data_IF_635295167401
#
_entry.id   IF_635295167401
#
_cell.length_a   1.000
_cell.length_b   1.000
_cell.length_c   1.000
_cell.angle_alpha   90.00
_cell.angle_beta   90.00
_cell.angle_gamma   90.00
#
_symmetry.space_group_name_H-M   'P 1'
#
loop_
_entity.id
_entity.type
_entity.pdbx_description
1 polymer ?
#
# COMPACT_ATOMS: atom_id res chain seq x y z
N UNK A 1 10.23 -25.78 -2.85
CA UNK A 1 9.76 -24.47 -3.42
C UNK A 1 8.89 -24.04 -2.08
N UNK A 2 9.07 -23.35 -1.68
CA UNK A 2 8.02 -22.77 -0.20
C UNK A 2 6.79 -22.44 -0.78
N UNK A 3 5.81 -22.95 -0.71
CA UNK A 3 4.39 -22.88 -1.27
C UNK A 3 3.48 -21.62 -0.72
N UNK A 4 4.37 -21.76 1.11
CA UNK A 4 4.05 -20.27 1.75
C UNK A 4 4.48 -19.13 1.28
N UNK A 5 5.48 -19.29 0.90
CA UNK A 5 6.25 -17.93 0.55
C UNK A 5 4.94 -17.32 -0.97
N UNK A 6 4.81 -18.45 -1.98
CA UNK A 6 3.96 -18.07 -3.12
C UNK A 6 2.72 -17.29 -2.63
N UNK A 7 1.76 -18.36 -1.32
CA UNK A 7 1.14 -17.89 -0.77
C UNK A 7 0.78 -16.16 -0.35
N UNK A 8 1.78 -15.93 0.44
CA UNK A 8 2.76 -14.93 1.37
C UNK A 8 2.39 -13.60 -0.17
N UNK A 9 3.26 -13.99 -1.15
CA UNK A 9 3.14 -13.03 -2.29
C UNK A 9 2.37 -12.52 -2.84
N UNK A 10 0.92 -13.15 -3.18
CA UNK A 10 0.22 -13.60 -3.83
C UNK A 10 -1.15 -12.90 -2.63
N UNK A 11 -0.78 -13.02 -1.52
CA UNK A 11 -1.66 -11.98 -0.38
C UNK A 11 -1.50 -10.42 -0.36
N UNK A 12 0.23 -10.21 -1.40
CA UNK A 12 0.32 -8.82 -1.25
C UNK A 12 -0.08 -8.21 -2.55
N UNK A 13 0.12 -9.42 -4.24
CA UNK A 13 0.07 -8.72 -5.17
C UNK A 13 -1.74 -8.25 -5.81
N UNK A 14 -2.42 -9.23 -5.13
CA UNK A 14 -3.90 -9.13 -5.60
C UNK A 14 -4.02 -7.87 -5.05
N UNK A 15 -4.29 -7.02 -3.57
CA UNK A 15 -4.65 -6.30 -3.03
C UNK A 15 -4.14 -4.52 -3.81
N UNK A 16 -2.54 -5.29 -3.73
CA UNK A 16 -1.80 -4.13 -4.25
C UNK A 16 -2.19 -3.84 -5.98
N UNK A 17 -2.30 -4.28 -6.66
CA UNK A 17 -2.57 -4.12 -8.13
C UNK A 17 -4.23 -3.51 -8.30
N UNK A 18 -5.15 -4.09 -7.55
CA UNK A 18 -6.18 -3.28 -7.36
C UNK A 18 -6.13 -2.24 -6.50
N UNK A 19 -5.53 -1.61 -5.83
CA UNK A 19 -5.76 -0.37 -5.18
C UNK A 19 -5.07 0.84 -5.80
N UNK A 20 -3.87 0.25 -6.90
CA UNK A 20 -3.53 1.08 -7.50
C UNK A 20 -4.37 1.26 -8.83
N UNK A 21 -4.86 0.19 -9.40
CA UNK A 21 -6.22 0.50 -10.50
C UNK A 21 -6.70 1.42 -9.82
N UNK A 22 -7.33 0.84 -8.85
CA UNK A 22 -8.47 2.28 -8.10
C UNK A 22 -8.14 3.50 -8.45
N UNK A 23 -6.78 3.52 -7.85
CA UNK A 23 -5.90 5.33 -8.02
C UNK A 23 -6.20 5.56 -9.27
N UNK A 24 -5.79 4.98 -10.48
CA UNK A 24 -5.95 5.35 -11.62
C UNK A 24 -6.78 5.66 -12.46
N UNK A 25 -8.44 4.84 -11.75
CA UNK A 25 -9.59 5.46 -12.46
C UNK A 25 -10.19 6.35 -11.69
N UNK A 26 -9.63 6.43 -10.71
CA UNK A 26 -10.24 7.57 -9.59
C UNK A 26 -10.77 9.39 -10.34
N UNK A 27 -11.76 9.85 -11.12
CA UNK A 27 -11.20 10.71 -11.63
C UNK A 27 -11.28 12.01 -10.38
N UNK A 28 -11.91 11.75 -8.93
CA UNK A 28 -12.49 13.08 -8.20
C UNK A 28 -10.93 13.07 -7.40
N UNK A 29 -10.57 14.12 -6.47
CA UNK A 29 -9.49 13.95 -5.59
C UNK A 29 -10.04 13.73 -4.50
N UNK A 30 -10.92 13.61 -3.77
CA UNK A 30 -11.53 12.86 -2.94
C UNK A 30 -11.27 11.20 -2.80
N UNK A 31 -11.53 10.43 -3.64
CA UNK A 31 -11.26 9.75 -4.22
C UNK A 31 -10.05 9.17 -4.44
N UNK A 32 -9.55 9.64 -4.71
CA UNK A 32 -8.21 9.21 -4.49
C UNK A 32 -7.11 9.61 -3.26
N UNK A 33 -7.99 10.39 -2.38
CA UNK A 33 -7.23 10.47 -1.22
C UNK A 33 -7.72 8.88 -0.44
N UNK A 34 -8.91 8.54 -0.27
CA UNK A 34 -9.55 7.93 0.11
C UNK A 34 -9.10 6.29 -0.22
N UNK A 35 -8.31 6.17 -1.63
CA UNK A 35 -7.87 4.71 -2.14
C UNK A 35 -6.49 5.18 -1.31
N UNK A 36 -5.98 6.05 -1.48
CA UNK A 36 -4.40 6.07 -0.52
C UNK A 36 -4.27 5.60 0.59
N UNK A 37 -5.50 6.45 1.36
CA UNK A 37 -5.71 6.15 2.67
C UNK A 37 -5.80 4.38 2.99
N UNK A 38 -6.72 3.61 2.35
CA UNK A 38 -6.72 2.22 2.15
C UNK A 38 -5.72 1.72 1.56
N UNK A 39 -5.17 1.96 1.12
CA UNK A 39 -3.18 1.70 0.84
C UNK A 39 -2.47 1.78 1.60
N UNK A 40 -2.36 2.58 2.58
CA UNK A 40 -1.44 3.04 3.88
C UNK A 40 -1.96 2.22 5.39
N UNK A 41 -3.86 2.18 5.28
CA UNK A 41 -4.40 0.91 6.11
C UNK A 41 -3.58 -0.08 5.46
N UNK A 42 -3.92 -0.81 4.42
CA UNK A 42 -3.84 -2.31 4.36
C UNK A 42 -2.46 -2.51 4.75
N UNK A 43 -1.33 -1.48 4.02
CA UNK A 43 0.33 -1.44 4.25
C UNK A 43 0.60 -1.64 6.00
N UNK A 44 -0.67 -1.26 6.45
CA UNK A 44 -0.24 -1.34 8.38
C UNK A 44 -0.75 -2.49 8.39
N UNK A 45 -1.72 -3.00 8.46
CA UNK A 45 -1.81 -4.37 8.67
C UNK A 45 -1.38 -5.22 8.08
N UNK A 46 -0.36 -5.48 6.62
CA UNK A 46 0.24 -6.17 6.49
C UNK A 46 1.25 -6.51 7.01
N UNK A 47 2.02 -5.07 7.54
CA UNK A 47 3.40 -4.95 9.03
C UNK A 47 2.79 -5.78 9.67
N UNK A 48 1.97 -5.59 10.58
CA UNK A 48 1.23 -6.33 11.84
C UNK A 48 0.95 -7.88 11.67
N UNK A 49 0.42 -8.42 10.50
CA UNK A 49 0.29 -9.50 10.08
C UNK A 49 1.55 -10.00 10.17
N UNK A 50 2.50 -9.59 9.33
CA UNK A 50 3.67 -10.19 9.34
C UNK A 50 4.64 -10.65 10.97
N UNK A 51 4.45 -9.35 11.68
CA UNK A 51 4.81 -9.52 12.60
C UNK A 51 3.99 -10.31 13.46
N UNK A 52 3.13 -11.05 13.51
CA UNK A 52 2.37 -11.75 14.17
C UNK A 52 2.73 -12.86 13.93
N UNK A 53 3.28 -13.63 12.49
CA UNK A 53 3.00 -14.53 12.27
C UNK A 53 4.59 -15.56 12.63
N UNK A 54 4.15 -16.04 13.34
CA UNK A 54 4.99 -17.16 14.25
C UNK A 54 5.07 -18.55 13.35
N UNK A 55 6.51 -18.67 12.92
CA UNK A 55 6.73 -20.15 11.92
C UNK A 55 7.55 -19.92 10.72
N UNK A 56 7.56 -18.66 10.54
CA UNK A 56 8.59 -18.29 9.28
C UNK A 56 10.05 -18.38 9.33
N UNK A 57 11.01 -18.50 8.61
CA UNK A 57 11.76 -18.39 8.54
C UNK A 57 12.52 -17.12 8.48
N UNK A 58 13.75 -16.76 9.17
CA UNK A 58 14.01 -15.32 9.68
C UNK A 58 14.09 -14.75 8.24
N UNK A 59 14.69 -15.40 7.21
CA UNK A 59 14.91 -15.04 5.49
C UNK A 59 13.61 -14.47 5.21
N UNK A 60 12.69 -15.45 5.23
CA UNK A 60 11.37 -14.82 4.29
C UNK A 60 10.61 -14.02 5.22
N UNK A 61 10.68 -13.62 6.53
CA UNK A 61 10.30 -12.71 7.47
C UNK A 61 10.62 -11.60 7.29
N UNK A 62 11.81 -11.10 6.85
CA UNK A 62 12.73 -9.97 6.20
C UNK A 62 12.17 -9.50 5.14
N UNK A 63 12.25 -10.83 4.12
CA UNK A 63 11.76 -10.18 2.84
C UNK A 63 10.07 -9.53 2.55
N UNK A 64 9.13 -10.26 3.18
CA UNK A 64 7.77 -9.92 3.67
C UNK A 64 7.76 -8.58 3.45
N UNK A 65 9.05 -8.48 5.63
CA UNK A 65 8.69 -6.86 5.98
C UNK A 65 9.60 -5.63 4.83
N UNK A 66 10.46 -6.00 4.10
CA UNK A 66 10.81 -5.39 2.91
C UNK A 66 9.88 -4.54 2.29
N UNK A 67 9.37 -5.94 1.34
CA UNK A 67 8.33 -5.57 0.57
C UNK A 67 7.14 -4.88 1.23
N UNK A 68 6.27 -5.30 2.50
CA UNK A 68 5.70 -4.40 2.74
C UNK A 68 5.71 -2.61 3.26
N UNK A 69 7.23 -2.89 3.70
CA UNK A 69 7.48 -1.76 3.44
C UNK A 69 7.60 -0.73 2.48
N UNK A 70 8.76 -1.11 1.48
CA UNK A 70 8.29 -0.47 0.40
C UNK A 70 7.01 0.09 -0.32
N UNK A 71 5.93 -0.96 -0.26
CA UNK A 71 4.68 -0.97 -0.81
C UNK A 71 4.24 0.27 0.33
N UNK A 72 4.07 0.92 1.58
CA UNK A 72 3.85 1.38 2.17
C UNK A 72 4.52 2.89 2.03
N UNK A 73 5.76 3.01 1.28
CA UNK A 73 6.72 3.87 0.97
C UNK A 73 5.83 4.52 -0.46
N UNK A 74 5.78 3.73 -1.01
CA UNK A 74 4.73 3.59 -2.34
C UNK A 74 3.53 4.84 -1.95
N UNK A 75 2.74 3.81 -1.04
CA UNK A 75 1.35 4.56 -0.84
C UNK A 75 1.56 6.14 -0.07
N UNK A 76 2.72 6.04 0.48
CA UNK A 76 2.84 7.37 1.72
C UNK A 76 3.59 8.48 0.72
N UNK A 77 4.37 8.12 -0.39
CA UNK A 77 4.47 8.68 -1.57
C UNK A 77 3.20 9.55 -2.27
N UNK A 78 2.40 8.91 -2.36
CA UNK A 78 1.40 8.88 -3.52
C UNK A 78 0.32 9.62 -2.49
N UNK A 79 0.27 9.47 -1.53
CA UNK A 79 -0.52 10.13 -0.78
C UNK A 79 -0.11 11.68 -0.38
N UNK A 80 1.38 11.89 -0.21
CA UNK A 80 1.69 12.87 -0.42
C UNK A 80 1.52 14.21 -1.32
N UNK A 81 1.67 13.25 -2.42
CA UNK A 81 1.60 14.18 -3.64
C UNK A 81 0.09 14.08 -4.08
N UNK A 82 -0.86 13.65 -4.04
CA UNK A 82 -2.13 13.61 -4.15
C UNK A 82 -2.83 14.39 -3.08
N UNK A 83 -2.18 15.04 -1.46
CA UNK A 83 -2.74 15.93 -0.96
C UNK A 83 -2.00 17.05 -1.17
N UNK A 84 -0.97 17.17 -1.84
CA UNK A 84 -0.03 18.40 -2.36
C UNK A 84 -0.96 18.90 -4.01
N UNK A 85 -1.43 18.27 -4.22
CA UNK A 85 -2.04 18.16 -5.81
C UNK A 85 -3.76 19.29 -5.30
N UNK A 86 -4.35 18.76 -4.30
CA UNK A 86 -5.71 19.07 -3.90
C UNK A 86 -5.39 20.55 -3.22
N UNK A 87 -4.54 20.62 -2.12
CA UNK A 87 -4.02 21.73 -1.99
C UNK A 87 -3.73 22.77 -2.93
N UNK A 88 -2.63 22.69 -3.79
CA UNK A 88 -2.37 23.38 -5.08
C UNK A 88 -3.69 23.98 -5.55
N UNK A 89 -4.63 23.09 -5.62
CA UNK A 89 -5.89 23.45 -6.82
C UNK A 89 -6.52 24.32 -5.74
N UNK A 90 -6.45 24.02 -4.68
CA UNK A 90 -7.21 24.75 -3.55
C UNK A 90 -7.13 26.35 -3.59
N UNK A 91 -5.58 26.61 -3.91
CA UNK A 91 -4.81 28.03 -3.72
C UNK A 91 -5.19 28.57 -5.62
N UNK A 92 -5.26 28.20 -6.67
CA UNK A 92 -5.76 28.43 -7.75
C UNK A 92 -7.23 28.95 -8.10
N UNK A 93 -8.29 28.45 -7.12
CA UNK A 93 -9.75 29.11 -7.34
C UNK A 93 -9.99 30.21 -6.32
N UNK A 94 -9.19 31.06 -6.41
CA UNK A 94 -9.87 32.31 -5.70
C UNK A 94 -9.25 33.67 -6.22
#
# INVERSE_FOLDING_TARGET
MNETLISACQMFLIPATILFAAVGVANSPGLKLLVCLLGVATAGLWIYRVWYWAGLSLMDRRTALGLAGLYALAWVFTFLVQLKNMFSRGYSGR
#
